data_IF_868782800511
#
_entry.id   IF_868782800511
#
_cell.length_a   1.000
_cell.length_b   1.000
_cell.length_c   1.000
_cell.angle_alpha   90.00
_cell.angle_beta   90.00
_cell.angle_gamma   90.00
#
_symmetry.space_group_name_H-M   'P 1'
#
loop_
_entity.id
_entity.type
_entity.pdbx_description
1 polymer ?
2 non-polymer ?
3 non-polymer ?
4 water ?
#
# COMPACT_ATOMS: atom_id res chain seq x y z
N UNK A 21 18.84 -16.94 -12.46
CA UNK A 21 17.60 -16.16 -12.19
C UNK A 21 17.92 -15.19 -11.05
N UNK A 22 17.06 -15.07 -10.04
CA UNK A 22 17.41 -14.26 -8.87
C UNK A 22 17.97 -15.14 -7.78
N UNK A 23 19.23 -14.92 -7.41
CA UNK A 23 19.85 -15.73 -6.38
C UNK A 23 20.06 -14.96 -5.08
N UNK A 24 20.17 -13.65 -5.18
CA UNK A 24 20.43 -12.80 -4.02
C UNK A 24 19.76 -11.44 -4.15
N UNK A 25 18.94 -11.10 -3.16
CA UNK A 25 18.16 -9.88 -3.18
C UNK A 25 18.52 -8.98 -2.01
N UNK A 26 18.79 -7.71 -2.32
CA UNK A 26 18.91 -6.68 -1.31
C UNK A 26 17.52 -6.17 -0.94
N UNK A 27 17.20 -6.22 0.33
CA UNK A 27 15.92 -5.75 0.84
C UNK A 27 16.10 -4.31 1.26
N UNK A 28 15.76 -3.39 0.35
CA UNK A 28 16.00 -1.97 0.57
C UNK A 28 14.82 -1.35 1.33
N UNK A 29 14.61 -1.83 2.54
CA UNK A 29 13.50 -1.35 3.38
C UNK A 29 13.75 -1.85 4.81
N UNK A 30 12.73 -1.76 5.65
CA UNK A 30 12.87 -2.00 7.08
C UNK A 30 11.54 -2.49 7.67
N UNK A 31 11.53 -2.79 8.96
CA UNK A 31 10.28 -3.07 9.64
C UNK A 31 9.53 -4.26 9.05
N UNK A 32 8.21 -4.15 9.08
CA UNK A 32 7.39 -5.31 8.76
C UNK A 32 7.54 -5.71 7.29
N UNK A 33 7.60 -4.74 6.38
CA UNK A 33 7.65 -5.12 4.96
C UNK A 33 8.97 -5.81 4.63
N UNK A 34 10.04 -5.41 5.31
CA UNK A 34 11.34 -6.04 5.10
C UNK A 34 11.23 -7.48 5.52
N UNK A 35 10.56 -7.75 6.63
CA UNK A 35 10.36 -9.15 7.07
C UNK A 35 9.49 -9.96 6.11
N UNK A 36 8.44 -9.32 5.59
CA UNK A 36 7.54 -9.93 4.61
C UNK A 36 8.33 -10.37 3.38
N UNK A 37 9.24 -9.51 2.93
CA UNK A 37 10.05 -9.78 1.74
C UNK A 37 11.05 -10.90 2.04
N UNK A 38 11.67 -10.84 3.20
CA UNK A 38 12.60 -11.89 3.61
C UNK A 38 11.92 -13.25 3.63
N UNK A 39 10.69 -13.31 4.12
CA UNK A 39 9.97 -14.56 4.20
C UNK A 39 9.71 -15.12 2.79
N UNK A 40 9.28 -14.26 1.88
CA UNK A 40 9.07 -14.70 0.48
C UNK A 40 10.39 -15.20 -0.15
N UNK A 41 11.49 -14.49 0.12
CA UNK A 41 12.76 -14.85 -0.47
C UNK A 41 13.14 -16.22 0.02
N UNK A 42 12.99 -16.43 1.32
CA UNK A 42 13.47 -17.66 1.93
C UNK A 42 12.64 -18.85 1.45
N UNK A 43 11.35 -18.63 1.21
CA UNK A 43 10.51 -19.68 0.61
C UNK A 43 10.99 -20.10 -0.77
N UNK A 44 11.44 -19.11 -1.55
CA UNK A 44 11.95 -19.35 -2.91
C UNK A 44 13.43 -19.75 -2.96
N UNK A 45 14.08 -19.78 -1.80
CA UNK A 45 15.47 -20.17 -1.74
C UNK A 45 16.40 -19.07 -2.22
N UNK A 46 15.94 -17.83 -2.13
CA UNK A 46 16.73 -16.67 -2.53
C UNK A 46 17.51 -16.13 -1.34
N UNK A 47 18.82 -15.90 -1.51
CA UNK A 47 19.62 -15.35 -0.43
C UNK A 47 19.24 -13.90 -0.16
N UNK A 48 19.34 -13.47 1.09
CA UNK A 48 18.94 -12.12 1.44
C UNK A 48 20.08 -11.27 1.96
N UNK A 49 20.00 -9.99 1.63
CA UNK A 49 20.93 -9.00 2.12
C UNK A 49 20.08 -7.93 2.79
N UNK A 50 20.20 -7.79 4.10
CA UNK A 50 19.49 -6.75 4.83
C UNK A 50 20.36 -5.51 4.96
N UNK A 51 19.99 -4.45 4.25
CA UNK A 51 20.64 -3.16 4.47
C UNK A 51 19.85 -2.44 5.57
N UNK A 52 20.58 -1.82 6.50
CA UNK A 52 19.94 -1.23 7.66
C UNK A 52 20.68 0.00 8.22
N UNK A 53 19.97 0.89 8.90
CA UNK A 53 20.61 2.01 9.58
C UNK A 53 21.20 1.52 10.89
N UNK A 54 22.00 2.35 11.53
CA UNK A 54 22.60 2.00 12.81
C UNK A 54 21.53 1.75 13.88
N UNK A 55 20.34 2.31 13.67
CA UNK A 55 19.26 2.23 14.66
C UNK A 55 18.47 0.94 14.55
N UNK A 56 18.72 0.19 13.49
CA UNK A 56 17.85 -0.91 13.13
C UNK A 56 18.64 -2.22 13.16
N UNK A 57 19.74 -2.22 13.89
CA UNK A 57 20.56 -3.42 14.00
C UNK A 57 19.82 -4.59 14.62
N UNK A 58 18.79 -4.30 15.41
CA UNK A 58 18.04 -5.36 16.11
C UNK A 58 16.68 -5.68 15.47
N UNK A 59 16.45 -5.20 14.25
CA UNK A 59 15.23 -5.55 13.54
C UNK A 59 15.18 -7.05 13.33
N UNK A 60 14.00 -7.64 13.42
CA UNK A 60 13.87 -9.09 13.25
C UNK A 60 14.43 -9.56 11.91
N UNK A 61 14.07 -8.90 10.81
CA UNK A 61 14.53 -9.41 9.51
C UNK A 61 16.05 -9.30 9.37
N UNK A 62 16.66 -8.29 10.00
CA UNK A 62 18.12 -8.16 9.99
C UNK A 62 18.74 -9.36 10.68
N UNK A 63 18.15 -9.75 11.81
CA UNK A 63 18.67 -10.86 12.60
C UNK A 63 18.51 -12.20 11.86
N UNK A 64 17.50 -12.28 11.01
CA UNK A 64 17.27 -13.48 10.19
C UNK A 64 17.97 -13.50 8.82
N UNK A 65 18.50 -12.38 8.36
CA UNK A 65 19.03 -12.29 7.00
C UNK A 65 20.33 -13.08 6.84
N UNK A 66 20.60 -13.52 5.62
CA UNK A 66 21.85 -14.21 5.33
C UNK A 66 23.08 -13.30 5.44
N UNK A 67 22.98 -12.07 4.92
CA UNK A 67 24.05 -11.08 5.04
C UNK A 67 23.44 -9.77 5.51
N UNK A 68 24.20 -8.97 6.26
CA UNK A 68 23.74 -7.64 6.65
C UNK A 68 24.79 -6.59 6.32
N UNK A 69 24.33 -5.39 6.03
CA UNK A 69 25.19 -4.27 5.70
C UNK A 69 24.62 -2.97 6.27
N UNK A 70 25.38 -2.30 7.12
CA UNK A 70 24.92 -1.03 7.69
C UNK A 70 25.13 0.07 6.65
N UNK A 71 24.06 0.75 6.23
CA UNK A 71 24.14 1.73 5.16
C UNK A 71 24.11 3.21 5.61
N UNK A 72 24.05 3.45 6.93
CA UNK A 72 24.12 4.81 7.41
C UNK A 72 23.55 4.96 8.79
N UNK A 73 23.62 6.19 9.34
CA UNK A 73 23.09 6.52 10.65
C UNK A 73 21.57 6.53 10.63
N UNK A 74 20.96 6.91 11.74
CA UNK A 74 19.52 6.71 11.92
C UNK A 74 18.60 7.42 10.91
N UNK A 75 18.84 8.72 10.68
CA UNK A 75 17.88 9.43 9.83
C UNK A 75 17.70 8.79 8.47
N UNK A 76 16.46 8.68 8.00
CA UNK A 76 16.19 8.02 6.72
C UNK A 76 16.98 8.63 5.59
N UNK A 77 17.11 9.96 5.60
CA UNK A 77 17.78 10.65 4.51
C UNK A 77 19.20 10.14 4.34
N UNK A 78 19.77 9.65 5.43
CA UNK A 78 21.18 9.24 5.45
C UNK A 78 21.36 7.72 5.33
N UNK A 79 20.24 7.00 5.28
CA UNK A 79 20.30 5.55 5.25
C UNK A 79 19.37 4.97 4.19
N UNK A 80 18.08 4.87 4.48
CA UNK A 80 17.17 4.14 3.59
C UNK A 80 16.84 4.90 2.31
N UNK A 81 17.17 6.20 2.31
CA UNK A 81 17.03 7.02 1.13
C UNK A 81 18.39 7.28 0.47
N UNK A 82 19.43 6.66 1.02
CA UNK A 82 20.81 6.85 0.54
C UNK A 82 21.07 5.97 -0.68
N UNK A 83 20.83 6.51 -1.86
CA UNK A 83 20.90 5.71 -3.08
C UNK A 83 22.29 5.10 -3.32
N UNK A 84 23.36 5.92 -3.21
CA UNK A 84 24.68 5.32 -3.44
C UNK A 84 25.01 4.19 -2.48
N UNK A 85 24.63 4.29 -1.22
CA UNK A 85 24.96 3.25 -0.24
C UNK A 85 24.19 1.94 -0.50
N UNK A 86 22.93 2.07 -0.88
CA UNK A 86 22.14 0.88 -1.18
C UNK A 86 22.71 0.15 -2.41
N UNK A 87 23.03 0.91 -3.45
CA UNK A 87 23.61 0.35 -4.67
C UNK A 87 24.96 -0.30 -4.34
N UNK A 88 25.72 0.34 -3.49
CA UNK A 88 27.04 -0.18 -3.11
C UNK A 88 26.92 -1.50 -2.35
N UNK A 89 25.87 -1.64 -1.55
CA UNK A 89 25.60 -2.89 -0.84
C UNK A 89 25.29 -4.03 -1.83
N UNK A 90 24.50 -3.71 -2.85
CA UNK A 90 24.26 -4.66 -3.92
C UNK A 90 25.55 -5.07 -4.63
N UNK A 91 26.43 -4.11 -4.89
CA UNK A 91 27.66 -4.39 -5.62
C UNK A 91 28.59 -5.31 -4.83
N UNK A 92 28.85 -4.95 -3.58
CA UNK A 92 29.80 -5.67 -2.76
C UNK A 92 29.32 -7.06 -2.36
N UNK A 93 28.00 -7.24 -2.22
CA UNK A 93 27.47 -8.58 -1.94
C UNK A 93 27.29 -9.44 -3.19
N UNK A 94 27.43 -8.83 -4.35
CA UNK A 94 27.21 -9.54 -5.61
C UNK A 94 25.74 -9.90 -5.77
N UNK A 95 24.85 -9.05 -5.28
CA UNK A 95 23.43 -9.29 -5.38
C UNK A 95 22.97 -9.17 -6.82
N UNK A 96 21.83 -9.77 -7.13
CA UNK A 96 21.22 -9.76 -8.45
C UNK A 96 20.09 -8.73 -8.57
N UNK A 97 19.45 -8.43 -7.46
CA UNK A 97 18.22 -7.62 -7.49
C UNK A 97 18.00 -6.87 -6.20
N UNK A 98 17.17 -5.83 -6.26
CA UNK A 98 16.86 -4.99 -5.11
C UNK A 98 15.34 -4.87 -5.00
N UNK A 99 14.80 -5.16 -3.82
CA UNK A 99 13.38 -5.03 -3.59
C UNK A 99 13.20 -3.80 -2.71
N UNK A 100 12.51 -2.79 -3.22
CA UNK A 100 12.35 -1.53 -2.47
C UNK A 100 11.15 -1.46 -1.50
N UNK A 101 10.37 -2.53 -1.35
CA UNK A 101 9.21 -2.48 -0.50
C UNK A 101 8.23 -1.41 -0.90
N UNK A 102 7.67 -0.75 0.10
CA UNK A 102 6.80 0.40 -0.08
C UNK A 102 7.41 1.60 0.64
N UNK A 103 7.00 2.80 0.25
CA UNK A 103 7.61 4.00 0.79
C UNK A 103 9.05 4.13 0.35
N UNK A 104 9.80 4.90 1.14
CA UNK A 104 11.22 5.15 0.88
C UNK A 104 11.50 5.38 -0.61
N UNK A 105 12.30 4.54 -1.25
CA UNK A 105 12.70 4.77 -2.63
C UNK A 105 11.88 3.98 -3.66
N UNK A 106 10.81 3.32 -3.22
CA UNK A 106 10.13 2.35 -4.09
C UNK A 106 9.49 2.99 -5.33
N UNK A 107 9.12 4.26 -5.22
CA UNK A 107 8.54 4.98 -6.36
C UNK A 107 9.41 6.17 -6.76
N UNK A 108 10.69 6.06 -6.44
CA UNK A 108 11.67 7.02 -6.88
C UNK A 108 12.29 6.54 -8.19
N UNK A 109 11.97 7.23 -9.29
CA UNK A 109 12.36 6.78 -10.62
C UNK A 109 13.84 6.97 -10.85
N UNK A 110 14.45 7.93 -10.16
CA UNK A 110 15.89 8.12 -10.27
C UNK A 110 16.62 6.91 -9.65
N UNK A 111 16.08 6.39 -8.55
CA UNK A 111 16.63 5.19 -7.92
C UNK A 111 16.52 3.99 -8.86
N UNK A 112 15.34 3.76 -9.41
CA UNK A 112 15.12 2.64 -10.33
C UNK A 112 16.06 2.72 -11.52
N UNK A 113 16.16 3.91 -12.10
CA UNK A 113 16.97 4.17 -13.27
C UNK A 113 18.41 3.86 -12.96
N UNK A 114 18.84 4.21 -11.75
CA UNK A 114 20.20 3.94 -11.33
C UNK A 114 20.47 2.48 -10.98
N UNK A 115 19.47 1.78 -10.49
CA UNK A 115 19.62 0.37 -10.17
C UNK A 115 19.83 -0.40 -11.48
N UNK A 116 19.08 -0.02 -12.50
CA UNK A 116 19.14 -0.70 -13.80
C UNK A 116 20.46 -0.37 -14.50
N UNK A 117 20.77 0.92 -14.56
CA UNK A 117 21.98 1.40 -15.21
C UNK A 117 23.23 0.80 -14.57
N UNK A 118 23.05 0.28 -13.35
CA UNK A 118 24.16 -0.25 -12.58
C UNK A 118 24.18 -1.77 -12.62
N UNK A 119 23.26 -2.35 -13.39
CA UNK A 119 23.31 -3.77 -13.70
C UNK A 119 22.47 -4.69 -12.83
N UNK A 120 21.66 -4.13 -11.94
CA UNK A 120 20.82 -4.94 -11.06
C UNK A 120 19.38 -4.93 -11.54
N UNK A 121 18.63 -5.94 -11.14
CA UNK A 121 17.20 -5.98 -11.42
C UNK A 121 16.46 -5.22 -10.35
N UNK A 122 15.71 -4.20 -10.74
CA UNK A 122 14.82 -3.49 -9.83
C UNK A 122 13.53 -4.28 -9.71
N UNK A 123 13.16 -4.71 -8.50
CA UNK A 123 11.91 -5.46 -8.32
C UNK A 123 10.76 -4.47 -8.25
N UNK A 124 10.23 -4.15 -9.42
CA UNK A 124 9.23 -3.12 -9.58
C UNK A 124 9.14 -2.78 -11.05
N UNK A 125 8.43 -1.70 -11.37
CA UNK A 125 8.36 -1.31 -12.78
C UNK A 125 9.63 -0.65 -13.28
N UNK A 126 9.67 -0.45 -14.58
CA UNK A 126 10.73 0.31 -15.20
C UNK A 126 10.67 1.77 -14.75
N UNK A 127 11.84 2.42 -14.72
CA UNK A 127 11.93 3.81 -14.32
C UNK A 127 10.95 4.70 -15.07
N UNK A 128 10.83 4.50 -16.38
CA UNK A 128 9.98 5.35 -17.21
C UNK A 128 8.50 5.26 -16.81
N UNK A 129 8.06 4.06 -16.43
CA UNK A 129 6.67 3.84 -16.01
C UNK A 129 6.40 4.45 -14.63
N UNK A 130 7.38 4.34 -13.76
CA UNK A 130 7.32 5.00 -12.47
C UNK A 130 7.13 6.50 -12.64
N UNK A 131 7.96 7.11 -13.49
CA UNK A 131 7.92 8.54 -13.68
C UNK A 131 6.58 8.95 -14.29
N UNK A 132 6.07 8.15 -15.23
CA UNK A 132 4.79 8.43 -15.85
C UNK A 132 3.63 8.46 -14.86
N UNK A 133 3.56 7.43 -14.02
CA UNK A 133 2.48 7.31 -13.06
C UNK A 133 2.82 8.06 -11.78
N UNK A 134 4.05 8.58 -11.72
CA UNK A 134 4.49 9.37 -10.59
C UNK A 134 4.03 10.81 -10.64
N UNK A 135 3.60 11.25 -11.81
CA UNK A 135 3.13 12.63 -11.96
C UNK A 135 1.62 12.70 -12.06
N UNK A 136 1.02 13.52 -11.19
CA UNK A 136 -0.44 13.65 -11.14
C UNK A 136 -1.12 13.61 -12.51
N UNK A 137 -0.87 14.62 -13.32
CA UNK A 137 -1.65 14.75 -14.55
C UNK A 137 -1.27 13.72 -15.63
N UNK A 138 0.02 13.50 -15.85
CA UNK A 138 0.44 12.50 -16.85
C UNK A 138 -0.16 11.13 -16.55
N UNK A 139 -0.28 10.78 -15.26
CA UNK A 139 -0.95 9.55 -14.88
C UNK A 139 -2.38 9.59 -15.39
N UNK A 140 -3.15 10.58 -14.94
CA UNK A 140 -4.56 10.70 -15.32
C UNK A 140 -4.75 10.67 -16.83
N UNK A 141 -3.77 11.18 -17.55
CA UNK A 141 -3.87 11.29 -19.00
C UNK A 141 -3.62 9.92 -19.66
N UNK A 142 -2.73 9.14 -19.07
CA UNK A 142 -2.48 7.80 -19.57
C UNK A 142 -3.68 6.90 -19.27
N UNK A 143 -4.31 7.10 -18.11
CA UNK A 143 -5.48 6.33 -17.72
C UNK A 143 -6.65 6.66 -18.66
N UNK A 144 -6.85 7.95 -18.94
CA UNK A 144 -7.97 8.36 -19.76
C UNK A 144 -7.77 7.79 -21.16
N UNK A 145 -6.52 7.81 -21.63
CA UNK A 145 -6.20 7.16 -22.91
C UNK A 145 -6.49 5.66 -22.86
N UNK A 146 -6.22 5.06 -21.71
CA UNK A 146 -6.38 3.61 -21.51
C UNK A 146 -7.82 3.12 -21.36
N UNK A 147 -8.75 4.03 -21.08
CA UNK A 147 -10.15 3.67 -20.91
C UNK A 147 -10.53 3.51 -19.45
N UNK A 148 -9.61 3.84 -18.55
CA UNK A 148 -9.90 3.81 -17.13
C UNK A 148 -10.61 5.11 -16.76
N UNK A 149 -11.74 5.00 -16.05
CA UNK A 149 -12.54 6.19 -15.79
C UNK A 149 -11.85 7.12 -14.82
N UNK A 150 -11.77 8.39 -15.20
CA UNK A 150 -11.18 9.40 -14.35
C UNK A 150 -12.24 10.35 -13.86
N UNK A 151 -11.84 11.25 -12.95
CA UNK A 151 -12.79 12.18 -12.41
C UNK A 151 -13.02 13.29 -13.43
N UNK A 152 -14.27 13.70 -13.60
CA UNK A 152 -14.51 14.86 -14.48
C UNK A 152 -13.68 16.04 -14.04
N UNK A 153 -12.97 16.65 -14.97
CA UNK A 153 -12.10 17.77 -14.63
C UNK A 153 -11.47 18.48 -15.81
N UNK A 154 -10.24 18.96 -15.58
CA UNK A 154 -9.50 19.75 -16.54
C UNK A 154 -9.61 19.16 -17.94
N UNK A 163 -11.10 34.72 -18.84
CA UNK A 163 -11.17 33.63 -17.87
C UNK A 163 -12.31 32.70 -18.24
N UNK A 164 -11.89 31.51 -18.62
CA UNK A 164 -12.72 30.48 -19.18
C UNK A 164 -12.69 29.33 -18.17
N UNK A 165 -12.22 29.71 -16.99
CA UNK A 165 -12.23 28.85 -15.81
C UNK A 165 -13.61 28.81 -15.16
N UNK A 166 -14.42 29.84 -15.37
CA UNK A 166 -15.80 29.79 -14.93
C UNK A 166 -16.58 28.80 -15.82
N UNK A 167 -16.21 28.71 -17.10
CA UNK A 167 -16.94 27.87 -18.05
C UNK A 167 -16.60 26.43 -17.73
N UNK A 168 -15.32 26.16 -17.55
CA UNK A 168 -14.90 24.80 -17.22
C UNK A 168 -15.51 24.36 -15.88
N UNK A 169 -15.41 25.24 -14.88
CA UNK A 169 -15.86 24.92 -13.52
C UNK A 169 -17.31 24.54 -13.64
N UNK A 170 -18.01 25.32 -14.44
CA UNK A 170 -19.43 25.18 -14.64
C UNK A 170 -19.78 23.81 -15.22
N UNK A 171 -19.13 23.42 -16.31
CA UNK A 171 -19.46 22.15 -16.97
C UNK A 171 -19.18 20.95 -16.05
N UNK A 172 -18.04 20.99 -15.39
CA UNK A 172 -17.64 19.98 -14.38
C UNK A 172 -18.70 19.91 -13.29
N UNK A 173 -18.95 21.07 -12.68
CA UNK A 173 -19.97 21.22 -11.65
C UNK A 173 -19.39 21.36 -10.24
N UNK A 174 -19.79 22.40 -9.52
CA UNK A 174 -19.32 22.58 -8.14
C UNK A 174 -19.97 21.54 -7.22
N UNK A 175 -19.28 21.14 -6.15
CA UNK A 175 -17.99 21.69 -5.71
C UNK A 175 -16.79 21.29 -6.55
N UNK A 176 -15.73 22.08 -6.45
CA UNK A 176 -14.48 21.85 -7.17
C UNK A 176 -13.22 22.06 -6.35
N UNK A 177 -12.10 21.62 -6.92
CA UNK A 177 -10.78 21.82 -6.33
C UNK A 177 -9.77 22.36 -7.35
N UNK A 178 -8.99 23.36 -6.93
CA UNK A 178 -7.96 23.96 -7.77
C UNK A 178 -6.59 23.52 -7.28
N UNK A 190 -7.08 24.24 -3.07
CA UNK A 190 -8.20 24.90 -2.41
C UNK A 190 -9.55 24.51 -3.03
N UNK A 191 -10.44 23.98 -2.20
CA UNK A 191 -11.79 23.59 -2.62
C UNK A 191 -12.62 24.83 -2.92
N UNK A 192 -13.63 24.64 -3.76
CA UNK A 192 -14.44 25.77 -4.19
C UNK A 192 -15.88 25.32 -4.38
N UNK A 193 -16.79 25.96 -3.65
CA UNK A 193 -18.19 25.59 -3.64
C UNK A 193 -19.04 26.57 -4.47
N UNK A 194 -18.44 27.67 -4.90
CA UNK A 194 -19.12 28.57 -5.84
C UNK A 194 -18.19 29.45 -6.69
N UNK A 195 -18.80 30.08 -7.68
CA UNK A 195 -18.11 30.75 -8.78
C UNK A 195 -17.62 32.17 -8.44
N UNK A 196 -18.40 32.90 -7.65
CA UNK A 196 -17.97 34.24 -7.23
C UNK A 196 -16.63 34.20 -6.47
N UNK A 197 -16.26 33.03 -5.95
CA UNK A 197 -14.97 32.86 -5.27
C UNK A 197 -13.91 32.28 -6.21
N UNK A 198 -14.34 31.71 -7.33
CA UNK A 198 -13.43 31.07 -8.27
C UNK A 198 -12.18 31.90 -8.55
N UNK A 199 -12.38 33.03 -9.22
CA UNK A 199 -11.29 33.93 -9.59
C UNK A 199 -10.31 34.12 -8.44
N UNK A 200 -10.81 34.68 -7.35
CA UNK A 200 -10.00 34.95 -6.17
C UNK A 200 -9.21 33.70 -5.76
N UNK A 201 -9.90 32.58 -5.64
CA UNK A 201 -9.28 31.33 -5.24
C UNK A 201 -8.10 31.03 -6.16
N UNK A 202 -8.32 31.22 -7.46
CA UNK A 202 -7.34 30.84 -8.46
C UNK A 202 -5.99 31.48 -8.16
N UNK A 203 -6.02 32.79 -7.90
CA UNK A 203 -4.80 33.54 -7.63
C UNK A 203 -4.09 33.11 -6.35
N UNK A 204 -4.83 32.53 -5.40
CA UNK A 204 -4.25 32.15 -4.12
C UNK A 204 -3.71 30.71 -4.12
N UNK A 205 -4.44 29.80 -4.75
CA UNK A 205 -3.98 28.42 -4.88
C UNK A 205 -2.71 28.34 -5.73
N UNK A 206 -2.42 29.42 -6.45
CA UNK A 206 -1.28 29.46 -7.35
C UNK A 206 0.03 29.70 -6.58
N UNK A 207 0.22 30.96 -6.15
CA UNK A 207 1.40 31.38 -5.39
C UNK A 207 1.98 30.26 -4.54
N UNK A 208 1.11 29.38 -4.03
CA UNK A 208 1.54 28.21 -3.27
C UNK A 208 1.59 26.98 -4.17
N UNK A 220 -9.06 20.19 -12.65
CA UNK A 220 -9.85 20.34 -11.45
C UNK A 220 -10.85 19.20 -11.26
N UNK A 221 -10.51 18.29 -10.37
CA UNK A 221 -11.38 17.14 -10.12
C UNK A 221 -12.65 17.55 -9.37
N UNK A 222 -13.80 17.39 -10.03
CA UNK A 222 -15.08 17.37 -9.33
C UNK A 222 -14.84 16.81 -7.93
N UNK A 223 -15.26 17.54 -6.89
CA UNK A 223 -15.11 17.07 -5.52
C UNK A 223 -16.31 16.21 -5.17
N UNK A 224 -16.06 14.98 -4.69
CA UNK A 224 -17.14 14.09 -4.32
C UNK A 224 -17.27 14.01 -2.81
N UNK A 225 -18.47 13.77 -2.30
CA UNK A 225 -18.72 13.80 -0.84
C UNK A 225 -19.31 12.52 -0.25
N UNK A 226 -19.59 11.54 -1.09
CA UNK A 226 -19.92 10.21 -0.60
C UNK A 226 -19.00 9.21 -1.25
N UNK A 227 -17.70 9.55 -1.41
CA UNK A 227 -16.85 8.60 -2.11
C UNK A 227 -16.19 7.65 -1.11
N UNK A 228 -16.13 6.39 -1.49
CA UNK A 228 -15.35 5.39 -0.75
C UNK A 228 -14.01 5.27 -1.44
N UNK A 229 -13.02 4.73 -0.74
CA UNK A 229 -11.74 4.45 -1.36
C UNK A 229 -11.75 2.99 -1.77
N UNK A 230 -11.81 2.73 -3.07
CA UNK A 230 -11.81 1.37 -3.56
C UNK A 230 -10.68 1.20 -4.56
N UNK A 231 -9.86 0.17 -4.36
CA UNK A 231 -8.63 0.03 -5.14
C UNK A 231 -8.45 -1.37 -5.71
N UNK A 232 -7.92 -1.44 -6.93
CA UNK A 232 -7.78 -2.69 -7.64
C UNK A 232 -6.30 -3.10 -7.65
N UNK A 233 -6.05 -4.30 -7.16
CA UNK A 233 -4.73 -4.90 -7.18
C UNK A 233 -4.48 -5.53 -8.54
N UNK A 234 -3.29 -5.30 -9.10
CA UNK A 234 -2.91 -5.93 -10.34
C UNK A 234 -1.51 -6.55 -10.26
N UNK A 235 -1.26 -7.45 -11.20
CA UNK A 235 0.08 -7.98 -11.51
C UNK A 235 0.23 -7.93 -13.01
N UNK A 236 1.42 -7.61 -13.49
CA UNK A 236 1.70 -7.73 -14.91
C UNK A 236 3.09 -8.32 -15.08
N UNK A 237 3.28 -9.16 -16.09
CA UNK A 237 4.58 -9.83 -16.23
C UNK A 237 5.28 -9.45 -17.54
N UNK A 238 6.46 -10.02 -17.76
CA UNK A 238 7.22 -9.73 -18.97
C UNK A 238 6.82 -10.62 -20.12
N UNK A 239 5.73 -11.38 -19.95
CA UNK A 239 5.21 -12.24 -21.01
C UNK A 239 3.93 -11.66 -21.60
N UNK A 240 3.64 -10.41 -21.26
CA UNK A 240 2.47 -9.75 -21.81
C UNK A 240 1.15 -10.01 -21.10
N UNK A 241 1.20 -10.68 -19.96
CA UNK A 241 0.00 -10.96 -19.18
C UNK A 241 -0.24 -9.88 -18.15
N UNK A 242 -1.50 -9.65 -17.82
CA UNK A 242 -1.86 -8.74 -16.74
C UNK A 242 -3.18 -9.19 -16.12
N UNK A 243 -3.18 -9.35 -14.80
CA UNK A 243 -4.36 -9.80 -14.08
C UNK A 243 -4.77 -8.82 -12.99
N UNK A 244 -6.06 -8.85 -12.66
CA UNK A 244 -6.58 -8.12 -11.51
C UNK A 244 -6.99 -9.07 -10.42
N UNK A 245 -6.74 -8.67 -9.19
CA UNK A 245 -7.00 -9.50 -8.01
C UNK A 245 -8.03 -8.84 -7.12
N UNK A 246 -9.27 -8.81 -7.62
CA UNK A 246 -10.38 -8.15 -6.95
C UNK A 246 -9.99 -6.76 -6.47
N UNK A 247 -10.65 -6.28 -5.41
CA UNK A 247 -10.43 -4.93 -4.93
C UNK A 247 -10.35 -4.89 -3.40
N UNK A 248 -9.98 -3.73 -2.88
CA UNK A 248 -9.95 -3.50 -1.44
C UNK A 248 -10.68 -2.20 -1.14
N UNK A 249 -11.34 -2.15 0.01
CA UNK A 249 -11.94 -0.88 0.45
C UNK A 249 -11.10 -0.37 1.59
N UNK A 250 -10.57 0.84 1.45
CA UNK A 250 -9.66 1.41 2.44
C UNK A 250 -10.16 2.80 2.87
N UNK A 251 -11.45 2.90 3.12
CA UNK A 251 -12.11 4.19 3.33
C UNK A 251 -11.89 4.72 4.72
N UNK A 252 -11.55 3.84 5.65
CA UNK A 252 -11.30 4.27 7.03
C UNK A 252 -9.92 4.90 7.11
N UNK A 253 -9.90 6.23 7.12
CA UNK A 253 -8.68 6.99 6.97
C UNK A 253 -8.70 8.19 7.89
N UNK A 254 -7.51 8.57 8.32
CA UNK A 254 -7.33 9.82 9.05
C UNK A 254 -6.27 10.62 8.35
N UNK A 255 -6.60 11.84 7.96
CA UNK A 255 -5.63 12.66 7.26
C UNK A 255 -4.97 11.89 6.15
N UNK A 256 -5.82 11.18 5.42
CA UNK A 256 -5.40 10.53 4.20
C UNK A 256 -4.44 9.38 4.48
N UNK A 257 -4.36 8.97 5.76
CA UNK A 257 -3.61 7.75 6.14
C UNK A 257 -4.58 6.65 6.51
N UNK A 258 -4.45 5.50 5.84
CA UNK A 258 -5.35 4.37 6.04
C UNK A 258 -5.12 3.72 7.40
N UNK A 259 -6.21 3.25 8.01
CA UNK A 259 -6.19 2.66 9.35
C UNK A 259 -6.66 1.21 9.34
N UNK A 260 -7.75 0.98 8.60
CA UNK A 260 -8.34 -0.34 8.48
C UNK A 260 -8.63 -0.56 7.01
N UNK A 261 -8.31 -1.75 6.48
CA UNK A 261 -8.65 -2.07 5.10
C UNK A 261 -9.41 -3.41 5.04
N UNK A 262 -10.15 -3.62 3.96
CA UNK A 262 -10.86 -4.87 3.83
C UNK A 262 -10.97 -5.29 2.37
N UNK A 263 -11.27 -6.56 2.15
CA UNK A 263 -11.45 -7.12 0.81
C UNK A 263 -12.40 -8.29 0.89
N UNK A 264 -13.26 -8.45 -0.11
CA UNK A 264 -13.54 -7.54 -1.21
C UNK A 264 -14.26 -6.30 -0.68
N UNK A 265 -14.54 -5.33 -1.54
CA UNK A 265 -15.27 -4.14 -1.12
C UNK A 265 -16.75 -4.42 -1.05
N UNK A 266 -17.37 -4.08 0.09
CA UNK A 266 -18.80 -4.36 0.23
C UNK A 266 -19.60 -3.71 -0.92
N UNK A 267 -20.59 -4.41 -1.44
CA UNK A 267 -21.49 -3.85 -2.44
C UNK A 267 -21.05 -4.07 -3.87
N UNK A 268 -19.76 -4.30 -4.07
CA UNK A 268 -19.19 -4.52 -5.39
C UNK A 268 -19.58 -5.90 -5.86
N UNK A 269 -20.36 -5.96 -6.92
CA UNK A 269 -20.75 -7.23 -7.47
C UNK A 269 -19.63 -7.72 -8.38
N UNK A 270 -19.65 -8.99 -8.76
CA UNK A 270 -18.62 -9.53 -9.62
C UNK A 270 -18.65 -8.93 -11.04
N UNK A 271 -19.83 -8.59 -11.55
CA UNK A 271 -19.93 -7.89 -12.82
C UNK A 271 -19.09 -6.61 -12.83
N UNK A 272 -19.31 -5.80 -11.80
CA UNK A 272 -18.64 -4.53 -11.63
C UNK A 272 -17.13 -4.74 -11.43
N UNK A 273 -16.77 -5.71 -10.58
CA UNK A 273 -15.38 -6.12 -10.40
C UNK A 273 -14.72 -6.45 -11.75
N UNK A 274 -15.44 -7.16 -12.60
CA UNK A 274 -14.88 -7.67 -13.83
C UNK A 274 -14.62 -6.51 -14.81
N UNK A 275 -15.56 -5.58 -14.82
CA UNK A 275 -15.42 -4.41 -15.68
C UNK A 275 -14.22 -3.54 -15.29
N UNK A 276 -14.21 -3.06 -14.05
CA UNK A 276 -13.17 -2.14 -13.65
C UNK A 276 -11.80 -2.83 -13.61
N UNK A 277 -11.81 -4.11 -13.26
CA UNK A 277 -10.59 -4.91 -13.17
C UNK A 277 -9.99 -5.16 -14.54
N UNK A 278 -10.85 -5.43 -15.52
CA UNK A 278 -10.38 -5.68 -16.86
C UNK A 278 -9.80 -4.39 -17.43
N UNK A 279 -10.42 -3.26 -17.09
CA UNK A 279 -9.89 -1.97 -17.55
C UNK A 279 -8.50 -1.71 -16.98
N UNK A 280 -8.32 -2.03 -15.71
CA UNK A 280 -7.00 -1.88 -15.10
C UNK A 280 -5.94 -2.81 -15.71
N UNK A 281 -6.30 -4.04 -16.02
CA UNK A 281 -5.35 -4.97 -16.61
C UNK A 281 -4.90 -4.48 -17.98
N UNK A 282 -5.87 -4.05 -18.78
CA UNK A 282 -5.56 -3.53 -20.09
C UNK A 282 -4.71 -2.27 -19.98
N UNK A 283 -4.95 -1.44 -18.97
CA UNK A 283 -4.13 -0.28 -18.75
C UNK A 283 -2.68 -0.72 -18.52
N UNK A 284 -2.51 -1.78 -17.73
CA UNK A 284 -1.18 -2.35 -17.48
C UNK A 284 -0.47 -2.65 -18.79
N UNK A 285 -1.11 -3.45 -19.64
CA UNK A 285 -0.50 -3.78 -20.93
C UNK A 285 -0.20 -2.51 -21.75
N UNK A 286 -1.12 -1.56 -21.73
CA UNK A 286 -1.02 -0.42 -22.61
C UNK A 286 0.18 0.45 -22.22
N UNK A 287 0.47 0.51 -20.92
CA UNK A 287 1.60 1.31 -20.43
C UNK A 287 2.87 0.48 -20.18
N UNK A 288 2.83 -0.81 -20.45
CA UNK A 288 4.01 -1.63 -20.31
C UNK A 288 4.39 -1.81 -18.85
N UNK A 289 3.36 -1.90 -18.02
CA UNK A 289 3.59 -2.13 -16.60
C UNK A 289 4.25 -3.46 -16.32
N UNK A 290 5.00 -3.51 -15.22
CA UNK A 290 5.72 -4.70 -14.79
C UNK A 290 5.63 -4.83 -13.28
N UNK A 291 5.21 -5.99 -12.78
CA UNK A 291 5.18 -6.23 -11.34
C UNK A 291 3.83 -6.00 -10.69
N UNK A 292 3.85 -5.87 -9.36
CA UNK A 292 2.64 -5.55 -8.60
C UNK A 292 2.34 -4.05 -8.67
N UNK A 293 1.06 -3.72 -8.68
CA UNK A 293 0.68 -2.33 -8.58
C UNK A 293 -0.75 -2.23 -8.12
N UNK A 294 -1.16 -1.03 -7.71
CA UNK A 294 -2.54 -0.78 -7.34
C UNK A 294 -3.10 0.47 -8.02
N UNK A 295 -4.28 0.33 -8.61
CA UNK A 295 -5.05 1.48 -9.10
C UNK A 295 -6.02 1.90 -7.99
N UNK A 296 -5.87 3.12 -7.48
CA UNK A 296 -6.76 3.66 -6.46
C UNK A 296 -7.86 4.47 -7.10
N UNK A 297 -9.09 4.22 -6.64
CA UNK A 297 -10.25 4.97 -7.11
C UNK A 297 -11.07 5.56 -5.97
N UNK A 298 -11.72 6.66 -6.28
CA UNK A 298 -12.87 7.14 -5.53
C UNK A 298 -14.10 6.42 -6.10
N UNK A 299 -15.00 5.98 -5.23
CA UNK A 299 -16.12 5.18 -5.69
C UNK A 299 -17.45 5.74 -5.21
N UNK A 300 -18.36 6.04 -6.14
CA UNK A 300 -19.63 6.67 -5.75
C UNK A 300 -20.81 6.44 -6.67
N UNK A 301 -21.98 6.36 -6.06
CA UNK A 301 -23.21 6.07 -6.77
C UNK A 301 -22.94 5.12 -7.92
N UNK A 302 -22.15 4.10 -7.63
CA UNK A 302 -21.90 3.02 -8.57
C UNK A 302 -20.86 3.26 -9.64
N UNK A 303 -20.21 4.42 -9.62
CA UNK A 303 -19.18 4.71 -10.62
C UNK A 303 -17.78 4.88 -9.98
N UNK A 304 -16.75 4.47 -10.73
CA UNK A 304 -15.37 4.56 -10.30
C UNK A 304 -14.67 5.79 -10.88
N UNK A 305 -13.76 6.38 -10.11
CA UNK A 305 -12.98 7.51 -10.61
C UNK A 305 -11.51 7.45 -10.15
N UNK A 306 -10.60 7.26 -11.11
CA UNK A 306 -9.17 7.09 -10.84
C UNK A 306 -8.58 8.29 -10.15
N UNK A 307 -7.74 8.03 -9.14
CA UNK A 307 -7.01 9.11 -8.49
C UNK A 307 -5.49 8.91 -8.45
N UNK A 308 -5.02 7.67 -8.41
CA UNK A 308 -3.58 7.46 -8.31
C UNK A 308 -3.21 6.01 -8.57
N UNK A 309 -2.03 5.75 -9.14
CA UNK A 309 -1.53 4.39 -9.19
C UNK A 309 -0.29 4.30 -8.32
N UNK A 310 -0.28 3.34 -7.39
CA UNK A 310 0.92 3.07 -6.64
C UNK A 310 1.68 1.99 -7.39
N UNK A 311 2.89 2.32 -7.83
CA UNK A 311 3.66 1.42 -8.66
C UNK A 311 4.65 0.65 -7.80
N UNK A 312 4.13 -0.21 -6.94
CA UNK A 312 4.90 -0.91 -5.92
C UNK A 312 3.92 -1.82 -5.23
N UNK A 313 4.40 -2.64 -4.30
CA UNK A 313 3.53 -3.40 -3.41
C UNK A 313 2.82 -2.43 -2.47
N UNK A 314 1.60 -2.80 -2.08
CA UNK A 314 0.75 -2.03 -1.16
C UNK A 314 0.93 -2.49 0.28
N UNK A 315 0.87 -1.58 1.25
CA UNK A 315 0.88 -1.99 2.67
C UNK A 315 -0.18 -3.07 2.94
N UNK A 316 -1.39 -2.83 2.45
CA UNK A 316 -2.52 -3.69 2.78
C UNK A 316 -2.70 -4.88 1.84
N UNK A 317 -1.65 -5.24 1.11
CA UNK A 317 -1.71 -6.41 0.23
C UNK A 317 -2.20 -7.70 0.90
N UNK A 318 -1.96 -7.89 2.21
CA UNK A 318 -2.43 -9.17 2.77
C UNK A 318 -3.94 -9.45 2.68
N UNK A 319 -4.82 -8.45 2.70
CA UNK A 319 -6.23 -8.80 2.65
C UNK A 319 -6.58 -9.43 1.30
N UNK A 320 -5.87 -9.03 0.26
CA UNK A 320 -6.06 -9.59 -1.08
C UNK A 320 -5.55 -11.03 -1.11
N UNK A 321 -4.39 -11.26 -0.49
CA UNK A 321 -3.86 -12.62 -0.38
C UNK A 321 -4.86 -13.55 0.30
N UNK A 322 -5.55 -13.06 1.32
CA UNK A 322 -6.45 -13.90 2.09
C UNK A 322 -7.67 -14.34 1.28
N UNK A 323 -8.16 -13.47 0.39
CA UNK A 323 -9.38 -13.80 -0.34
C UNK A 323 -9.15 -14.40 -1.71
N UNK A 324 -7.90 -14.41 -2.18
CA UNK A 324 -7.61 -14.98 -3.50
C UNK A 324 -6.63 -16.16 -3.50
N UNK A 325 -5.87 -16.31 -2.42
CA UNK A 325 -4.85 -17.34 -2.33
C UNK A 325 -3.57 -17.02 -3.11
N UNK A 326 -3.40 -15.78 -3.54
CA UNK A 326 -2.18 -15.42 -4.27
C UNK A 326 -1.17 -14.87 -3.27
N UNK A 327 0.12 -15.19 -3.44
CA UNK A 327 1.20 -14.64 -2.63
C UNK A 327 1.81 -13.50 -3.47
N UNK A 328 1.47 -12.27 -3.12
CA UNK A 328 1.78 -11.15 -3.99
C UNK A 328 3.27 -10.83 -4.02
N UNK A 329 3.95 -11.00 -2.90
CA UNK A 329 5.40 -10.75 -2.88
C UNK A 329 6.16 -11.83 -3.64
N UNK A 330 5.78 -13.10 -3.47
CA UNK A 330 6.40 -14.15 -4.27
C UNK A 330 6.20 -13.86 -5.77
N UNK A 331 5.00 -13.43 -6.16
CA UNK A 331 4.78 -13.09 -7.58
C UNK A 331 5.64 -11.91 -8.00
N UNK A 332 5.88 -10.93 -7.13
CA UNK A 332 6.82 -9.85 -7.48
C UNK A 332 8.18 -10.42 -7.83
N UNK A 333 8.65 -11.34 -7.00
CA UNK A 333 9.99 -11.91 -7.18
C UNK A 333 10.11 -12.76 -8.45
N UNK A 334 9.07 -13.54 -8.73
CA UNK A 334 9.04 -14.38 -9.89
C UNK A 334 8.95 -13.52 -11.15
N UNK A 335 8.16 -12.46 -11.09
CA UNK A 335 7.96 -11.61 -12.26
C UNK A 335 9.27 -10.88 -12.58
N UNK A 336 9.96 -10.45 -11.53
CA UNK A 336 11.24 -9.75 -11.68
C UNK A 336 12.31 -10.67 -12.25
N UNK A 337 12.23 -11.96 -11.93
CA UNK A 337 13.17 -12.96 -12.45
C UNK A 337 12.89 -13.31 -13.91
N UNK A 338 11.78 -12.80 -14.44
CA UNK A 338 11.41 -13.02 -15.82
C UNK A 338 10.31 -14.07 -16.05
N UNK A 339 9.78 -14.62 -14.96
CA UNK A 339 8.77 -15.69 -15.08
C UNK A 339 7.39 -15.12 -15.35
N UNK A 340 6.49 -15.95 -15.89
CA UNK A 340 5.11 -15.48 -16.01
C UNK A 340 4.38 -15.49 -14.68
N UNK A 341 3.33 -14.68 -14.55
CA UNK A 341 2.39 -14.77 -13.43
C UNK A 341 1.97 -16.24 -13.29
N UNK A 342 1.89 -16.74 -12.07
CA UNK A 342 1.74 -18.20 -11.88
C UNK A 342 0.33 -18.72 -12.05
N UNK A 343 -0.58 -17.88 -12.50
CA UNK A 343 -1.96 -18.25 -12.70
C UNK A 343 -2.57 -17.35 -13.78
N UNK A 344 -3.74 -17.73 -14.29
CA UNK A 344 -4.43 -16.93 -15.30
C UNK A 344 -5.67 -16.30 -14.63
N UNK A 345 -6.28 -15.31 -15.29
CA UNK A 345 -7.40 -14.57 -14.71
C UNK A 345 -8.53 -15.49 -14.27
N UNK A 346 -8.82 -16.50 -15.09
CA UNK A 346 -9.91 -17.44 -14.79
C UNK A 346 -9.66 -18.26 -13.52
N UNK A 347 -8.41 -18.28 -13.06
CA UNK A 347 -8.05 -19.07 -11.87
C UNK A 347 -8.39 -18.32 -10.59
N UNK A 348 -8.62 -17.02 -10.71
CA UNK A 348 -8.85 -16.19 -9.54
C UNK A 348 -10.33 -16.10 -9.21
N UNK A 349 -10.68 -16.48 -7.99
CA UNK A 349 -12.04 -16.29 -7.51
C UNK A 349 -12.04 -15.84 -6.06
N UNK A 350 -12.73 -14.73 -5.80
CA UNK A 350 -12.87 -14.20 -4.46
C UNK A 350 -13.58 -15.22 -3.58
N UNK A 351 -12.97 -15.57 -2.46
CA UNK A 351 -13.63 -16.46 -1.51
C UNK A 351 -13.55 -15.85 -0.12
N UNK A 352 -14.69 -15.66 0.52
CA UNK A 352 -14.68 -15.09 1.87
C UNK A 352 -14.39 -13.61 1.92
N UNK A 353 -13.90 -13.17 3.08
CA UNK A 353 -13.72 -11.78 3.38
C UNK A 353 -12.52 -11.62 4.35
N UNK A 354 -11.78 -10.52 4.22
CA UNK A 354 -10.61 -10.27 5.07
C UNK A 354 -10.57 -8.81 5.50
N UNK A 355 -9.97 -8.60 6.67
CA UNK A 355 -9.84 -7.29 7.27
C UNK A 355 -8.42 -7.11 7.78
N UNK A 356 -7.93 -5.88 7.78
CA UNK A 356 -6.61 -5.58 8.30
C UNK A 356 -6.67 -4.34 9.18
N UNK A 357 -6.08 -4.44 10.37
CA UNK A 357 -5.86 -3.28 11.26
C UNK A 357 -4.38 -2.98 11.35
N UNK A 358 -4.01 -1.72 11.05
CA UNK A 358 -2.63 -1.27 11.16
C UNK A 358 -2.39 -0.87 12.60
N UNK A 359 -1.64 -1.69 13.30
CA UNK A 359 -1.31 -1.41 14.68
C UNK A 359 -0.07 -0.53 14.78
N UNK A 360 -0.26 0.64 15.37
CA UNK A 360 0.76 1.67 15.42
C UNK A 360 1.13 1.96 16.85
N UNK A 361 2.40 2.29 17.05
CA UNK A 361 2.89 2.77 18.34
C UNK A 361 2.62 4.26 18.41
N UNK A 362 1.45 4.61 18.92
CA UNK A 362 1.04 5.99 19.05
C UNK A 362 -0.09 6.08 20.05
N UNK A 363 -0.31 7.27 20.59
CA UNK A 363 -1.44 7.50 21.49
C UNK A 363 -2.75 7.40 20.68
N UNK A 364 -3.75 6.65 21.18
CA UNK A 364 -4.91 6.37 20.32
C UNK A 364 -5.89 7.55 20.12
N UNK A 365 -5.72 8.64 20.85
CA UNK A 365 -6.52 9.83 20.61
C UNK A 365 -5.72 11.00 19.99
N UNK A 366 -4.50 11.27 20.51
CA UNK A 366 -3.66 12.35 19.97
C UNK A 366 -2.86 11.93 18.76
N UNK A 367 -2.59 10.61 18.63
CA UNK A 367 -1.85 10.08 17.49
C UNK A 367 -0.39 10.49 17.49
N UNK A 368 0.10 10.97 18.62
CA UNK A 368 1.52 11.27 18.74
C UNK A 368 2.25 9.97 18.92
N UNK A 369 3.43 9.85 18.32
CA UNK A 369 4.14 8.58 18.36
C UNK A 369 4.52 8.16 19.80
N UNK A 370 4.62 6.85 19.99
CA UNK A 370 4.93 6.26 21.29
C UNK A 370 6.12 5.30 21.16
N UNK A 371 7.32 5.85 20.97
CA UNK A 371 8.52 5.00 20.86
C UNK A 371 8.85 4.41 22.21
N UNK A 372 9.57 3.30 22.24
CA UNK A 372 10.02 2.75 23.50
C UNK A 372 10.15 1.24 23.50
N UNK A 373 10.57 0.70 24.64
CA UNK A 373 10.76 -0.74 24.76
C UNK A 373 9.45 -1.48 24.98
N UNK A 374 9.21 -2.48 24.13
CA UNK A 374 8.07 -3.37 24.29
C UNK A 374 8.51 -4.40 25.32
N UNK A 375 8.02 -4.25 26.54
CA UNK A 375 8.44 -5.12 27.64
C UNK A 375 7.79 -6.47 27.51
N UNK A 376 6.58 -6.47 26.97
CA UNK A 376 5.91 -7.73 26.74
C UNK A 376 5.07 -7.65 25.49
N UNK A 377 5.18 -8.67 24.65
CA UNK A 377 4.32 -8.78 23.49
C UNK A 377 3.57 -10.08 23.60
N UNK A 378 2.25 -10.02 23.40
CA UNK A 378 1.51 -11.24 23.18
C UNK A 378 0.70 -11.09 21.91
N UNK A 379 1.06 -11.86 20.92
CA UNK A 379 0.37 -11.78 19.64
C UNK A 379 -0.72 -12.84 19.55
N UNK A 380 -1.80 -12.50 18.85
CA UNK A 380 -2.98 -13.36 18.78
C UNK A 380 -2.77 -14.44 17.75
N UNK A 381 -3.62 -15.46 17.74
CA UNK A 381 -3.48 -16.55 16.79
C UNK A 381 -4.78 -17.30 16.59
N UNK A 382 -4.67 -18.52 16.10
CA UNK A 382 -5.82 -19.37 15.87
C UNK A 382 -6.28 -19.29 14.44
N UNK A 383 -7.43 -19.91 14.18
CA UNK A 383 -7.99 -19.99 12.85
C UNK A 383 -8.38 -18.63 12.28
N UNK A 384 -7.91 -18.35 11.07
CA UNK A 384 -8.28 -17.11 10.37
C UNK A 384 -7.60 -15.87 10.89
N UNK A 385 -6.53 -16.03 11.66
CA UNK A 385 -5.78 -14.92 12.18
C UNK A 385 -4.36 -14.97 11.60
N UNK A 386 -3.94 -13.84 11.05
CA UNK A 386 -2.61 -13.69 10.47
C UNK A 386 -1.96 -12.48 11.12
N UNK A 387 -0.69 -12.61 11.49
CA UNK A 387 0.00 -11.53 12.19
C UNK A 387 1.29 -11.24 11.42
N UNK A 388 1.38 -10.04 10.82
CA UNK A 388 2.58 -9.62 10.08
C UNK A 388 3.26 -8.51 10.87
N UNK A 389 4.32 -8.87 11.56
CA UNK A 389 5.01 -7.92 12.44
C UNK A 389 6.45 -8.31 12.70
N UNK A 390 7.32 -7.32 12.80
CA UNK A 390 8.71 -7.49 13.15
C UNK A 390 8.94 -7.33 14.66
N UNK A 391 7.92 -6.91 15.39
CA UNK A 391 8.08 -6.64 16.82
C UNK A 391 8.16 -7.94 17.62
N UNK A 392 9.00 -7.95 18.64
CA UNK A 392 9.17 -9.10 19.49
C UNK A 392 9.34 -8.56 20.91
N UNK A 393 9.00 -9.38 21.90
CA UNK A 393 9.27 -8.98 23.29
C UNK A 393 10.70 -8.56 23.52
N UNK A 394 10.88 -7.36 24.08
CA UNK A 394 12.22 -6.84 24.34
C UNK A 394 12.72 -5.89 23.27
N UNK A 395 12.01 -5.81 22.15
CA UNK A 395 12.33 -4.90 21.06
C UNK A 395 11.99 -3.45 21.44
N UNK A 396 12.86 -2.53 21.05
CA UNK A 396 12.61 -1.10 21.25
C UNK A 396 12.15 -0.46 19.95
N UNK A 397 10.95 0.09 19.96
CA UNK A 397 10.44 0.80 18.79
C UNK A 397 11.14 2.16 18.71
N UNK A 398 11.86 2.43 17.60
CA UNK A 398 12.61 3.69 17.54
C UNK A 398 11.77 4.90 17.11
N UNK A 399 12.32 6.09 17.33
CA UNK A 399 11.64 7.34 17.00
C UNK A 399 11.77 7.72 15.53
N UNK A 400 12.76 7.16 14.85
CA UNK A 400 13.23 7.70 13.57
C UNK A 400 12.33 7.47 12.35
N UNK A 401 11.40 6.52 12.42
CA UNK A 401 10.65 6.10 11.24
C UNK A 401 9.15 6.18 11.50
N UNK A 402 8.37 5.48 10.68
CA UNK A 402 6.92 5.44 10.86
C UNK A 402 6.56 4.66 12.12
N UNK A 403 5.30 4.73 12.53
CA UNK A 403 4.92 4.18 13.82
C UNK A 403 4.26 2.81 13.69
N UNK A 404 4.16 2.28 12.48
CA UNK A 404 3.56 0.94 12.32
C UNK A 404 4.41 -0.13 12.98
N UNK A 405 3.79 -0.94 13.81
CA UNK A 405 4.53 -2.03 14.41
C UNK A 405 3.97 -3.39 14.03
N UNK A 406 2.70 -3.44 13.61
CA UNK A 406 2.13 -4.71 13.17
C UNK A 406 0.93 -4.52 12.28
N UNK A 407 0.65 -5.50 11.45
CA UNK A 407 -0.61 -5.60 10.74
C UNK A 407 -1.30 -6.88 11.19
N UNK A 408 -2.49 -6.72 11.76
CA UNK A 408 -3.30 -7.85 12.21
C UNK A 408 -4.33 -8.04 11.11
N UNK A 409 -4.41 -9.24 10.59
CA UNK A 409 -5.23 -9.54 9.44
C UNK A 409 -6.12 -10.72 9.79
N UNK A 410 -7.44 -10.63 9.55
CA UNK A 410 -8.33 -11.75 9.78
C UNK A 410 -9.07 -12.11 8.50
N UNK A 411 -9.54 -13.36 8.48
CA UNK A 411 -10.27 -13.88 7.37
C UNK A 411 -11.48 -14.59 7.92
N UNK A 412 -12.59 -14.54 7.20
CA UNK A 412 -13.75 -15.33 7.52
C UNK A 412 -14.58 -15.60 6.29
N UNK A 413 -15.51 -16.54 6.40
CA UNK A 413 -16.41 -16.83 5.27
C UNK A 413 -17.29 -15.66 4.87
N UNK A 414 -17.53 -14.78 5.84
CA UNK A 414 -18.34 -13.58 5.63
C UNK A 414 -17.65 -12.40 6.28
N UNK A 415 -18.05 -11.20 5.88
CA UNK A 415 -17.54 -9.98 6.48
C UNK A 415 -17.80 -10.00 7.98
N UNK A 416 -18.96 -10.50 8.37
CA UNK A 416 -19.35 -10.50 9.77
C UNK A 416 -18.36 -11.34 10.61
N UNK A 417 -17.97 -12.50 10.06
CA UNK A 417 -17.05 -13.39 10.74
C UNK A 417 -15.66 -12.76 10.79
N UNK A 418 -15.23 -12.11 9.71
CA UNK A 418 -13.91 -11.50 9.72
C UNK A 418 -13.85 -10.40 10.77
N UNK A 419 -14.96 -9.66 10.92
CA UNK A 419 -14.96 -8.55 11.87
C UNK A 419 -14.92 -9.07 13.31
N UNK A 420 -15.74 -10.06 13.63
CA UNK A 420 -15.76 -10.62 14.99
C UNK A 420 -14.41 -11.25 15.36
N UNK A 421 -13.77 -11.88 14.39
CA UNK A 421 -12.48 -12.49 14.58
C UNK A 421 -11.43 -11.41 14.84
N UNK A 422 -11.54 -10.27 14.15
CA UNK A 422 -10.65 -9.14 14.41
C UNK A 422 -10.87 -8.60 15.81
N UNK A 423 -12.12 -8.45 16.23
CA UNK A 423 -12.38 -7.91 17.56
C UNK A 423 -11.77 -8.83 18.63
N UNK A 424 -11.94 -10.14 18.45
CA UNK A 424 -11.43 -11.10 19.44
C UNK A 424 -9.88 -11.13 19.44
N UNK A 425 -9.30 -11.08 18.26
CA UNK A 425 -7.86 -11.08 18.15
C UNK A 425 -7.27 -9.84 18.79
N UNK A 426 -7.92 -8.68 18.62
CA UNK A 426 -7.44 -7.45 19.22
C UNK A 426 -7.53 -7.57 20.74
N UNK A 427 -8.59 -8.19 21.24
CA UNK A 427 -8.77 -8.35 22.68
C UNK A 427 -7.66 -9.22 23.30
N UNK A 428 -7.17 -10.19 22.53
CA UNK A 428 -6.05 -11.04 22.97
C UNK A 428 -4.67 -10.38 22.88
N UNK A 429 -4.55 -9.30 22.14
CA UNK A 429 -3.25 -8.74 21.83
C UNK A 429 -2.75 -7.90 23.00
N UNK A 430 -1.49 -8.08 23.39
CA UNK A 430 -0.91 -7.29 24.47
C UNK A 430 0.41 -6.72 24.01
N UNK A 431 0.54 -5.39 24.10
CA UNK A 431 1.75 -4.71 23.74
C UNK A 431 2.03 -3.78 24.90
N UNK A 432 2.78 -4.28 25.89
CA UNK A 432 3.03 -3.55 27.13
C UNK A 432 4.40 -2.89 27.15
N UNK A 433 4.37 -1.58 27.45
CA UNK A 433 5.54 -0.72 27.48
C UNK A 433 5.34 0.55 26.67
N UNK A 434 4.47 0.48 25.66
CA UNK A 434 4.16 1.62 24.81
C UNK A 434 2.65 1.71 24.55
N UNK A 435 2.17 2.88 24.10
CA UNK A 435 0.78 3.05 23.72
C UNK A 435 0.57 2.56 22.29
N UNK A 436 -0.60 2.02 21.98
CA UNK A 436 -0.93 1.68 20.61
C UNK A 436 -2.28 2.22 20.24
N UNK A 437 -2.62 2.12 18.96
CA UNK A 437 -3.92 2.53 18.50
C UNK A 437 -4.97 1.41 18.55
N UNK A 438 -4.69 0.34 19.28
CA UNK A 438 -5.67 -0.73 19.44
C UNK A 438 -7.04 -0.21 19.93
N UNK A 439 -7.05 0.74 20.88
CA UNK A 439 -8.38 1.22 21.25
C UNK A 439 -9.15 1.88 20.09
N UNK A 440 -8.46 2.50 19.14
CA UNK A 440 -9.14 3.13 18.01
C UNK A 440 -9.75 2.04 17.14
N UNK A 441 -8.99 0.98 16.88
CA UNK A 441 -9.51 -0.15 16.13
C UNK A 441 -10.77 -0.71 16.73
N UNK A 442 -10.76 -0.89 18.06
CA UNK A 442 -11.92 -1.41 18.74
C UNK A 442 -13.13 -0.49 18.55
N UNK A 443 -12.93 0.82 18.59
CA UNK A 443 -14.03 1.76 18.35
C UNK A 443 -14.58 1.65 16.93
N UNK A 444 -13.67 1.51 15.97
CA UNK A 444 -14.07 1.39 14.59
C UNK A 444 -14.87 0.11 14.36
N UNK A 445 -14.36 -1.00 14.87
CA UNK A 445 -14.97 -2.29 14.58
C UNK A 445 -16.38 -2.42 15.16
N UNK A 446 -16.67 -1.70 16.26
CA UNK A 446 -18.00 -1.79 16.86
C UNK A 446 -18.95 -0.67 16.42
N UNK A 447 -18.46 0.20 15.54
CA UNK A 447 -19.28 1.28 14.97
C UNK A 447 -20.41 0.68 14.12
N UNK A 448 -21.65 1.09 14.37
CA UNK A 448 -22.78 0.47 13.68
C UNK A 448 -22.72 0.74 12.18
N UNK A 449 -22.19 1.89 11.77
CA UNK A 449 -22.09 2.19 10.36
C UNK A 449 -21.01 1.37 9.69
N UNK A 450 -19.88 1.13 10.37
CA UNK A 450 -18.85 0.25 9.83
C UNK A 450 -19.38 -1.17 9.73
N UNK A 451 -20.16 -1.58 10.73
CA UNK A 451 -20.75 -2.90 10.74
C UNK A 451 -21.68 -3.11 9.55
N UNK A 452 -22.43 -2.07 9.21
CA UNK A 452 -23.30 -2.07 8.04
C UNK A 452 -22.46 -2.12 6.76
N UNK A 453 -21.33 -1.40 6.77
CA UNK A 453 -20.43 -1.38 5.64
C UNK A 453 -20.68 -0.19 4.72
N UNK A 454 -19.66 0.22 3.97
CA UNK A 454 -19.90 1.24 2.95
C UNK A 454 -19.65 2.68 3.39
N UNK A 455 -18.99 2.85 4.54
CA UNK A 455 -18.71 4.19 5.03
C UNK A 455 -17.70 4.86 4.11
N UNK A 456 -17.82 6.17 3.96
CA UNK A 456 -16.97 6.92 3.03
C UNK A 456 -15.64 7.37 3.64
N UNK A 457 -14.82 8.01 2.82
CA UNK A 457 -13.46 8.35 3.20
C UNK A 457 -13.37 9.49 4.21
N UNK A 458 -14.48 10.19 4.44
CA UNK A 458 -14.50 11.27 5.41
C UNK A 458 -15.04 10.77 6.76
N UNK A 459 -15.57 9.54 6.77
CA UNK A 459 -16.30 9.06 7.94
C UNK A 459 -15.50 9.06 9.22
N UNK A 460 -14.28 8.55 9.21
CA UNK A 460 -13.54 8.41 10.46
C UNK A 460 -13.33 9.75 11.15
N UNK A 461 -12.87 10.74 10.39
CA UNK A 461 -12.58 12.06 10.93
C UNK A 461 -13.85 12.67 11.54
N UNK A 462 -14.99 12.45 10.90
CA UNK A 462 -16.27 12.91 11.44
C UNK A 462 -16.56 12.25 12.78
N UNK A 463 -16.54 10.91 12.81
CA UNK A 463 -16.75 10.16 14.05
C UNK A 463 -15.72 10.53 15.10
N UNK A 464 -14.49 10.76 14.65
CA UNK A 464 -13.28 10.87 15.48
C UNK A 464 -12.52 9.55 15.58
X LIG B 1 0.34 3.15 2.25
X LIG B 1 -0.48 3.31 -0.30
X LIG B 1 -1.86 1.94 1.22
X LIG B 1 0.38 1.09 0.49
X LIG B 1 -0.42 3.31 3.36
X LIG B 1 1.58 3.67 2.16
X LIG B 1 -0.42 2.33 0.84
X LIG C 1 13.13 -16.66 -8.78
X LIG C 1 14.54 -16.44 -8.90
X LIG C 1 12.82 -18.10 -8.37
X LIG C 1 11.41 -18.33 -8.48
X LIG C 1 12.71 -15.98 -8.04
X LIG C 1 12.64 -16.44 -9.74
X LIG C 1 14.70 -15.52 -9.16
X LIG C 1 13.15 -18.26 -7.35
X LIG C 1 13.36 -18.79 -9.03
X LIG C 1 11.21 -19.24 -8.23
X LIG D 1 1.56 -14.89 15.14
X LIG D 1 2.77 -15.00 15.90
X LIG D 1 0.55 -15.92 15.64
X LIG D 1 -0.58 -15.99 14.74
X LIG D 1 1.78 -15.07 14.09
X LIG D 1 1.15 -13.89 15.24
X LIG D 1 3.41 -14.35 15.58
X LIG D 1 0.20 -15.64 16.63
X LIG D 1 1.02 -16.90 15.70
X LIG D 1 -1.21 -16.64 15.07
#
# INVERSE_FOLDING_TARGET
>A
MGSSHHHHHHSSGLVPRGSHMLEKVVIANRGEIALRILRACKELGIKTVAVHSTADRDLKHVLLADETICIGPAPSAKSYLNIPAIIAAAEVTGADAIHPGYGFLSENADFAEQVERSGFTFIGPTADVIRLMGDKVSAIKAMKKAGVPCVPGSDGPVSNDIAKNKEIAKRIGYPIIIKASGGGGGRGMRVVRSEDALEESIAMTKAEAKAAFNNDMVYMEKYLENPRHVEIQVLADTHGNAVYLAERDCSMQRRHQKVVEEAPAPGITEEVRRDIGSRCANACVEIGYRGAGTFEFLYENGEFYFIEMNTRIQVEHPVTEMITGVDLVKEQLRIAAGLPISFKQEDIKVKGHAMECRINAEDPKTFLPSPGKVNHLHSPGGLGVRWDSHVYGGYTVPPHYDSMIAKLITYGDTREVAIRRMQNALSETIIDGIKTNIPLHELILEDENFQKGGTNIHYLEKKLGMNE
>B hetero
1 PPF C1 O1 O2 O3 O4 O5 P1
>C hetero
1 EDO C1 O1 C2 O2 H11 H12 HO1 H21 H22 HO2
>D hetero
1 EDO C1 O1 C2 O2 H11 H12 HO1 H21 H22 HO2
#
